data_IF_752813160708
#
_entry.id   IF_752813160708
#
_cell.length_a   1.000
_cell.length_b   1.000
_cell.length_c   1.000
_cell.angle_alpha   90.00
_cell.angle_beta   90.00
_cell.angle_gamma   90.00
#
_symmetry.space_group_name_H-M   'P 1'
#
loop_
_entity.id
_entity.type
_entity.pdbx_description
1 polymer ?
#
# COMPACT_ATOMS: atom_id res chain seq x y z
N UNK A 1 1.77 -11.00 3.91
CA UNK A 1 2.37 -12.34 4.41
C UNK A 1 1.96 -13.71 5.62
N UNK A 2 2.36 -12.76 6.65
CA UNK A 2 2.35 -13.49 7.97
C UNK A 2 0.92 -13.62 8.06
N UNK A 3 -0.26 -13.05 8.00
CA UNK A 3 -1.80 -13.51 8.18
C UNK A 3 -2.06 -14.57 7.10
N UNK A 4 -1.36 -15.03 5.77
CA UNK A 4 -1.84 -15.90 5.29
C UNK A 4 -0.84 -17.25 5.68
N UNK A 5 0.25 -17.06 6.34
CA UNK A 5 1.15 -17.93 7.28
C UNK A 5 0.40 -18.62 8.31
N UNK A 6 -0.46 -17.70 8.89
CA UNK A 6 -1.17 -18.10 10.05
C UNK A 6 -2.56 -19.16 9.65
N UNK A 7 -2.97 -18.86 8.86
CA UNK A 7 -4.33 -19.24 8.62
C UNK A 7 -4.01 -20.68 7.16
N UNK A 8 -2.38 -20.88 7.14
CA UNK A 8 -1.95 -21.97 6.24
C UNK A 8 -2.08 -23.18 6.84
N UNK A 9 -2.59 -23.57 8.21
CA UNK A 9 -3.32 -24.96 8.51
C UNK A 9 -4.43 -24.78 8.83
N UNK A 10 -5.39 -24.00 8.14
CA UNK A 10 -6.80 -24.06 7.79
C UNK A 10 -6.81 -24.46 6.21
N UNK A 11 -6.31 -23.40 5.67
CA UNK A 11 -6.98 -23.28 4.09
C UNK A 11 -5.72 -24.34 2.81
N UNK A 12 -4.68 -25.10 3.47
CA UNK A 12 -3.49 -25.78 3.00
C UNK A 12 -2.06 -24.54 2.31
N UNK A 13 -1.19 -25.35 2.56
CA UNK A 13 -0.11 -24.77 2.03
C UNK A 13 -0.53 -23.82 0.95
N UNK A 14 -0.61 -24.47 -0.50
CA UNK A 14 -1.01 -23.93 -1.20
C UNK A 14 -1.97 -23.13 -1.30
N UNK A 15 -2.77 -22.53 -0.53
CA UNK A 15 -4.02 -21.97 -0.79
C UNK A 15 -3.55 -20.78 0.01
N UNK A 16 -2.56 -21.10 0.44
CA UNK A 16 -2.32 -19.69 1.88
C UNK A 16 -0.95 -18.95 0.67
N UNK A 17 0.20 -19.74 0.27
CA UNK A 17 1.05 -19.17 -0.66
C UNK A 17 0.40 -18.35 -1.92
N UNK A 18 -1.04 -19.18 -2.89
CA UNK A 18 -1.36 -18.15 -3.61
C UNK A 18 -1.83 -16.89 -3.06
N UNK A 19 -2.91 -17.14 -2.23
CA UNK A 19 -3.03 -15.85 -1.18
C UNK A 19 -2.57 -14.82 -0.98
N UNK A 20 -0.72 -15.14 -0.19
CA UNK A 20 -0.01 -14.30 -0.06
C UNK A 20 0.46 -13.65 -1.10
N UNK A 21 0.91 -14.13 -2.03
CA UNK A 21 1.03 -13.57 -3.64
C UNK A 21 -0.24 -12.01 -4.33
N UNK A 22 -1.18 -12.84 -4.00
CA UNK A 22 -2.26 -11.79 -4.04
C UNK A 22 -2.33 -10.79 -3.04
N UNK A 23 -2.23 -10.79 -1.64
CA UNK A 23 -2.31 -10.08 -0.88
C UNK A 23 -0.64 -9.36 -0.71
N UNK A 24 0.05 -9.18 -2.04
CA UNK A 24 1.23 -8.52 -1.91
C UNK A 24 0.90 -7.79 -3.07
N UNK A 25 0.22 -7.99 -4.10
CA UNK A 25 0.56 -7.11 -5.58
C UNK A 25 -1.54 -6.50 -5.44
N UNK A 26 -2.14 -6.97 -5.00
CA UNK A 26 -3.33 -5.84 -5.17
C UNK A 26 -3.90 -4.68 -4.39
N UNK A 27 -2.98 -4.55 -2.75
CA UNK A 27 -2.53 -2.85 -2.41
C UNK A 27 -1.60 -2.73 -2.75
N UNK A 28 -0.92 -3.01 -3.92
CA UNK A 28 -0.50 -1.88 -4.71
C UNK A 28 -0.65 -1.61 -5.80
N UNK A 29 -1.75 -2.12 -6.20
CA UNK A 29 -2.71 -1.56 -7.61
C UNK A 29 -3.36 -0.81 -7.32
N UNK A 30 -4.02 -1.04 -5.78
CA UNK A 30 -5.50 0.02 -4.87
C UNK A 30 -4.89 0.52 -4.44
N UNK A 31 -3.77 1.25 -4.47
CA UNK A 31 -2.71 2.40 -3.75
C UNK A 31 -2.63 3.03 -5.37
N UNK A 32 -2.08 2.60 -6.54
CA UNK A 32 -2.09 3.08 -7.92
C UNK A 32 -3.16 4.11 -8.26
N UNK A 33 -4.14 3.39 -7.65
CA UNK A 33 -5.41 3.47 -8.18
C UNK A 33 -6.20 4.84 -7.85
N UNK A 34 -5.80 5.10 -6.29
CA UNK A 34 -5.69 5.97 -5.20
C UNK A 34 -4.81 6.95 -5.41
N UNK A 35 -3.59 7.07 -5.91
CA UNK A 35 -2.59 7.90 -6.05
C UNK A 35 -3.30 8.56 -7.93
N UNK A 36 -3.64 8.02 -8.60
CA UNK A 36 -4.69 8.82 -9.84
C UNK A 36 -4.49 10.27 -9.74
N UNK A 37 -5.73 10.29 -8.79
CA UNK A 37 -5.99 11.81 -8.41
C UNK A 37 -5.16 12.55 -7.65
N UNK A 38 -4.30 12.23 -6.84
CA UNK A 38 -3.06 12.78 -6.18
C UNK A 38 -2.13 13.29 -7.21
N UNK A 39 -1.72 12.74 -8.18
CA UNK A 39 -0.98 13.51 -9.30
C UNK A 39 -2.23 14.01 -9.83
N UNK A 40 -3.24 13.94 -10.36
CA UNK A 40 -3.63 15.17 -11.40
C UNK A 40 -3.98 16.65 -10.37
N UNK A 41 -4.00 16.23 -9.19
CA UNK A 41 -4.02 17.36 -8.18
C UNK A 41 -2.40 18.51 -8.27
N UNK A 42 -1.54 17.32 -8.25
CA UNK A 42 -0.28 18.01 -8.34
C UNK A 42 0.12 18.45 -9.09
N UNK A 43 0.26 17.91 -10.53
CA UNK A 43 0.40 18.69 -11.82
C UNK A 43 -0.85 20.22 -12.30
N UNK A 44 -1.82 19.72 -11.70
CA UNK A 44 -2.92 21.18 -11.70
C UNK A 44 -1.97 22.09 -10.96
N UNK A 45 -1.69 22.13 -9.61
CA UNK A 45 -1.51 23.08 -8.64
C UNK A 45 0.66 23.49 -8.91
N UNK A 46 0.93 22.29 -8.64
CA UNK A 46 2.69 22.93 -8.98
C UNK A 46 3.09 22.43 -9.96
N UNK A 47 2.34 22.21 -11.09
CA UNK A 47 3.12 21.45 -12.37
C UNK A 47 4.40 20.36 -12.50
N UNK A 48 5.13 20.70 -13.66
CA UNK A 48 6.24 19.30 -13.40
C UNK A 48 7.14 19.96 -12.62
N UNK A 49 7.27 19.87 -11.22
CA UNK A 49 8.06 20.43 -9.69
C UNK A 49 8.50 18.69 -9.60
N UNK A 50 9.38 18.73 -9.35
CA UNK A 50 9.90 17.52 -8.39
C UNK A 50 8.97 16.51 -7.27
N UNK A 51 8.52 17.52 -6.47
CA UNK A 51 7.30 16.33 -5.85
C UNK A 51 6.14 15.71 -6.55
N UNK A 52 5.60 16.47 -7.89
CA UNK A 52 4.98 16.01 -8.74
C UNK A 52 5.63 14.87 -9.36
N UNK A 53 6.73 14.85 -9.72
CA UNK A 53 7.33 13.53 -10.26
C UNK A 53 7.67 12.48 -9.72
N UNK A 54 7.98 12.85 -7.87
CA UNK A 54 7.81 12.19 -6.93
C UNK A 54 6.78 11.04 -7.07
N UNK A 55 5.48 11.73 -7.24
CA UNK A 55 4.40 10.88 -6.44
C UNK A 55 3.83 10.05 -8.00
N UNK A 56 4.15 10.68 -9.02
CA UNK A 56 4.34 10.11 -10.52
C UNK A 56 4.84 9.22 -10.54
N UNK A 57 6.13 9.09 -10.24
CA UNK A 57 6.93 7.99 -10.12
C UNK A 57 6.36 6.75 -9.03
N UNK A 58 6.05 7.18 -7.79
CA UNK A 58 5.49 6.49 -6.76
C UNK A 58 4.08 5.60 -7.44
N UNK A 59 3.40 6.17 -8.13
CA UNK A 59 2.22 5.57 -8.68
C UNK A 59 2.91 4.74 -9.80
N UNK A 60 3.36 5.17 -10.70
CA UNK A 60 4.69 4.40 -11.85
C UNK A 60 4.93 2.68 -10.83
N UNK A 61 5.28 3.13 -10.14
CA UNK A 61 6.17 1.62 -9.20
C UNK A 61 5.47 0.73 -8.66
N UNK A 62 4.11 1.49 -8.14
CA UNK A 62 3.06 0.72 -7.89
C UNK A 62 2.49 -0.16 -8.54
N UNK A 63 2.21 0.33 -9.91
CA UNK A 63 1.40 -0.21 -10.78
C UNK A 63 2.62 -1.33 -11.80
N UNK A 64 3.81 -1.26 -11.74
CA UNK A 64 4.87 -1.83 -12.45
C UNK A 64 5.19 -3.01 -11.24
N UNK A 65 4.87 -2.72 -9.94
CA UNK A 65 5.22 -4.09 -9.19
C UNK A 65 4.18 -4.79 -9.02
N UNK A 66 2.70 -3.89 -8.60
CA UNK A 66 2.00 -4.85 -8.62
C UNK A 66 0.83 -5.93 -9.42
N UNK A 67 1.37 -5.21 -10.91
CA UNK A 67 1.27 -6.06 -12.57
C UNK A 67 2.54 -6.76 -12.64
N UNK A 68 3.74 -6.67 -12.47
CA UNK A 68 4.27 -7.20 -12.73
C UNK A 68 4.08 -8.91 -11.67
N UNK A 69 3.78 -8.71 -10.29
CA UNK A 69 3.72 -9.63 -9.55
C UNK A 69 2.16 -10.20 -10.12
N UNK A 70 1.54 -9.60 -10.31
CA UNK A 70 0.02 -10.45 -10.74
C UNK A 70 0.90 -11.61 -12.51
N UNK A 71 1.40 -10.69 -13.26
CA UNK A 71 1.54 -11.30 -14.48
C UNK A 71 2.96 -12.86 -13.94
N UNK A 72 4.09 -12.28 -13.26
CA UNK A 72 5.14 -13.29 -13.16
C UNK A 72 4.75 -14.05 -12.23
N UNK A 73 3.54 -14.31 -11.78
CA UNK A 73 3.38 -15.40 -10.86
C UNK A 73 2.26 -16.25 -11.62
N UNK A 74 1.84 -15.82 -12.70
CA UNK A 74 1.25 -16.65 -13.94
C UNK A 74 2.20 -17.24 -14.85
N UNK A 75 3.01 -16.54 -15.46
CA UNK A 75 3.54 -17.12 -16.39
C UNK A 75 4.46 -18.60 -16.06
N UNK A 76 4.41 -19.69 -16.49
CA UNK A 76 5.61 -20.97 -16.64
C UNK A 76 6.84 -20.56 -16.96
N UNK A 77 7.46 -18.95 -17.08
CA UNK A 77 8.79 -18.97 -17.29
C UNK A 77 9.49 -18.85 -15.35
N UNK A 78 8.45 -18.50 -14.70
CA UNK A 78 8.89 -18.31 -12.87
C UNK A 78 9.07 -19.80 -12.91
N UNK A 79 8.35 -20.95 -13.17
CA UNK A 79 8.17 -21.85 -12.81
C UNK A 79 9.51 -23.07 -13.46
N UNK A 80 9.75 -22.46 -14.31
CA UNK A 80 10.93 -23.18 -15.05
C UNK A 80 11.95 -22.54 -13.92
N UNK A 81 12.35 -21.51 -13.98
CA UNK A 81 13.68 -20.73 -13.31
C UNK A 81 13.24 -20.95 -11.78
N UNK A 82 12.23 -21.88 -10.83
CA UNK A 82 12.04 -22.29 -10.30
C UNK A 82 13.08 -23.71 -9.61
N UNK A 83 12.65 -24.37 -11.25
CA UNK A 83 13.09 -25.90 -11.13
C UNK A 83 14.19 -25.99 -11.06
N UNK A 84 15.07 -24.95 -12.19
CA UNK A 84 16.57 -24.63 -12.45
C UNK A 84 16.91 -24.40 -11.02
N UNK A 85 16.76 -24.59 -10.07
CA UNK A 85 17.17 -24.00 -8.56
C UNK A 85 17.10 -25.39 -7.66
N UNK A 86 15.80 -26.19 -8.03
CA UNK A 86 14.94 -27.47 -7.24
C UNK A 86 13.83 -28.18 -7.62
N UNK A 87 13.98 -29.08 -8.28
CA UNK A 87 12.79 -29.90 -8.97
C UNK A 87 11.40 -29.73 -7.68
N UNK A 88 11.96 -29.55 -6.41
CA UNK A 88 11.06 -29.67 -5.62
C UNK A 88 10.28 -28.41 -5.50
N UNK A 89 10.98 -26.88 -5.70
CA UNK A 89 10.53 -25.65 -5.45
C UNK A 89 9.61 -25.47 -7.24
N UNK A 90 10.18 -25.97 -7.94
CA UNK A 90 9.36 -26.50 -9.50
C UNK A 90 8.08 -26.61 -9.56
N UNK A 91 8.13 -27.72 -8.80
CA UNK A 91 6.60 -28.37 -8.56
C UNK A 91 5.71 -28.02 -7.55
N UNK A 92 6.70 -27.16 -6.73
CA UNK A 92 5.26 -25.91 -5.67
C UNK A 92 5.11 -25.16 -5.86
N UNK A 93 5.54 -24.66 -6.92
CA UNK A 93 5.44 -23.06 -7.83
C UNK A 93 4.58 -23.53 -8.54
N UNK A 94 4.34 -24.62 -9.54
CA UNK A 94 3.37 -25.01 -10.41
C UNK A 94 1.99 -25.20 -9.98
N UNK A 95 2.22 -26.06 -8.69
CA UNK A 95 0.53 -25.82 -7.87
C UNK A 95 0.17 -24.70 -7.76
N UNK A 96 1.14 -23.57 -6.55
CA UNK A 96 0.64 -22.37 -6.75
C UNK A 96 0.09 -21.40 -7.92
N UNK A 97 1.04 -21.92 -8.91
CA UNK A 97 0.38 -20.70 -10.43
C UNK A 97 -0.42 -21.10 -10.85
N UNK A 98 -1.18 -23.05 -10.41
CA UNK A 98 -2.53 -23.53 -11.20
C UNK A 98 -3.35 -22.72 -10.15
N UNK A 99 -3.53 -22.83 -8.96
CA UNK A 99 -4.69 -22.49 -8.07
C UNK A 99 -4.82 -20.92 -8.34
N UNK A 100 -3.42 -20.37 -8.71
CA UNK A 100 -3.64 -18.61 -9.09
C UNK A 100 -4.07 -18.65 -10.72
N UNK A 101 -4.29 -18.96 -11.62
CA UNK A 101 -5.04 -19.56 -12.40
C UNK A 101 -6.27 -19.46 -12.29
N UNK A 102 -6.80 -20.58 -11.38
CA UNK A 102 -8.50 -20.95 -10.92
C UNK A 102 -8.69 -19.91 -10.29
N UNK A 103 -8.14 -19.14 -9.33
CA UNK A 103 -8.96 -18.10 -8.53
C UNK A 103 -9.05 -17.01 -9.64
N UNK A 104 -8.95 -16.81 -11.01
CA UNK A 104 -9.29 -15.69 -11.93
C UNK A 104 -7.76 -14.84 -11.69
N UNK A 105 -8.30 -13.64 -12.91
CA UNK A 105 -7.26 -12.75 -12.91
C UNK A 105 -6.98 -11.17 -11.69
N UNK A 106 -8.28 -11.11 -11.50
CA UNK A 106 -7.83 -10.01 -10.34
C UNK A 106 -8.28 -10.25 -8.89
N UNK A 107 -9.55 -11.40 -8.66
CA UNK A 107 -10.22 -11.66 -7.54
C UNK A 107 -11.11 -10.39 -7.05
N UNK A 108 -11.55 -9.82 -7.93
CA UNK A 108 -12.19 -8.42 -7.79
C UNK A 108 -13.03 -8.18 -6.25
N UNK A 109 -13.38 -9.03 -5.85
CA UNK A 109 -14.06 -8.31 -4.26
C UNK A 109 -12.73 -8.28 -3.51
N UNK A 110 -11.77 -9.65 -3.35
CA UNK A 110 -10.12 -9.26 -2.54
C UNK A 110 -9.87 -7.09 -3.11
N UNK A 111 -9.50 -7.09 -4.59
CA UNK A 111 -9.73 -6.25 -4.84
C UNK A 111 -10.22 -5.07 -4.17
N UNK A 112 -11.93 -4.95 -4.13
CA UNK A 112 -12.35 -3.71 -3.95
C UNK A 112 -12.61 -3.79 -2.49
N UNK A 113 -12.05 -4.50 -1.78
CA UNK A 113 -12.30 -4.39 -0.04
C UNK A 113 -10.43 -3.66 -0.03
N UNK A 114 -9.34 -3.97 -0.74
CA UNK A 114 -8.38 -3.20 -0.43
C UNK A 114 -8.27 -1.76 -1.23
N UNK A 115 -8.87 -1.60 -2.10
CA UNK A 115 -9.91 -0.35 -2.41
C UNK A 115 -10.51 0.55 -1.78
N UNK A 116 -11.66 -0.03 -1.26
CA UNK A 116 -12.06 0.69 0.43
C UNK A 116 -10.98 1.32 1.19
N UNK A 117 -10.42 -0.11 1.48
CA UNK A 117 -8.86 0.30 2.60
C UNK A 117 -8.12 1.64 2.36
N UNK A 118 -7.68 1.41 0.70
CA UNK A 118 -7.18 2.60 0.62
C UNK A 118 -7.79 4.29 0.17
N UNK A 119 -8.96 4.28 -0.27
CA UNK A 119 -10.24 5.48 -0.08
C UNK A 119 -10.24 5.84 1.44
N UNK A 120 -10.79 5.13 2.27
CA UNK A 120 -10.36 5.30 3.54
C UNK A 120 -9.62 5.62 4.28
N UNK A 121 -8.56 5.50 4.39
CA UNK A 121 -6.97 5.91 4.28
C UNK A 121 -6.64 7.11 3.62
N UNK A 122 -6.85 7.48 2.42
CA UNK A 122 -7.19 8.71 1.79
C UNK A 122 -7.96 9.61 2.67
N UNK A 123 -9.09 9.29 3.24
CA UNK A 123 -10.00 10.02 3.53
C UNK A 123 -9.30 10.38 5.14
N UNK A 124 -8.86 9.91 5.93
CA UNK A 124 -7.70 10.01 7.39
C UNK A 124 -6.85 11.25 7.32
N UNK A 125 -6.02 10.66 6.01
CA UNK A 125 -5.34 11.70 5.58
C UNK A 125 -5.77 13.07 4.81
N UNK A 126 -7.02 13.20 4.05
CA UNK A 126 -7.28 14.51 4.24
C UNK A 126 -8.00 15.21 4.78
N UNK A 127 -8.67 14.07 6.31
CA UNK A 127 -9.16 14.95 7.43
C UNK A 127 -8.16 15.46 8.70
N UNK A 128 -7.02 14.55 8.22
CA UNK A 128 -5.35 15.27 8.95
C UNK A 128 -5.23 16.54 8.61
N UNK A 129 -5.04 16.52 7.24
CA UNK A 129 -4.63 17.64 6.49
C UNK A 129 -5.50 18.93 6.70
N UNK A 130 -7.02 18.90 6.40
CA UNK A 130 -7.81 19.80 6.78
C UNK A 130 -7.18 20.49 8.36
N UNK A 131 -7.26 19.24 9.47
CA UNK A 131 -7.24 19.74 10.91
C UNK A 131 -5.89 20.45 11.20
N UNK A 132 -4.44 20.17 10.29
CA UNK A 132 -3.55 20.94 10.00
C UNK A 132 -3.54 22.38 9.54
N UNK A 133 -4.73 22.71 8.76
CA UNK A 133 -4.85 24.23 8.24
C UNK A 133 -4.76 24.09 7.13
N UNK A 134 -3.85 22.34 6.23
CA UNK A 134 -4.03 22.46 4.44
C UNK A 134 -4.94 23.51 3.41
N UNK A 135 -4.75 24.75 2.96
CA UNK A 135 -5.67 25.30 2.33
C UNK A 135 -5.97 24.48 1.61
N UNK A 136 -7.25 25.06 0.18
CA UNK A 136 -7.63 24.76 -0.91
C UNK A 136 -8.69 22.94 -0.85
N UNK A 137 -9.32 22.76 0.50
CA UNK A 137 -9.58 21.35 0.78
C UNK A 137 -9.43 20.31 0.59
N UNK A 138 -10.58 19.44 -0.57
CA UNK A 138 -10.41 17.92 -0.65
C UNK A 138 -8.80 18.50 -1.50
N UNK A 139 -8.40 19.64 -2.37
CA UNK A 139 -7.22 19.24 -3.57
C UNK A 139 -6.35 19.51 -2.42
N UNK A 140 -6.17 20.40 -1.27
CA UNK A 140 -4.90 20.20 -0.23
C UNK A 140 -4.66 18.84 0.50
N UNK A 141 -5.95 18.30 0.57
CA UNK A 141 -5.80 17.33 1.02
C UNK A 141 -5.09 15.58 -0.07
N UNK A 142 -5.55 15.71 -1.22
CA UNK A 142 -5.08 15.26 -2.17
C UNK A 142 -3.52 15.42 -2.45
N UNK A 143 -3.12 16.42 -2.28
CA UNK A 143 -1.76 16.92 -2.18
C UNK A 143 -1.07 16.16 -1.36
N UNK A 144 -1.59 16.37 0.08
CA UNK A 144 -0.84 15.97 1.26
C UNK A 144 -1.21 14.27 1.13
N UNK A 145 -1.88 13.55 0.78
CA UNK A 145 -1.92 12.19 0.68
C UNK A 145 -0.93 11.58 -0.46
N UNK A 146 -0.37 12.43 -1.53
CA UNK A 146 0.38 12.66 -2.40
C UNK A 146 1.85 12.11 -1.84
N UNK A 147 2.26 13.52 -1.24
CA UNK A 147 3.21 13.18 -0.48
C UNK A 147 3.38 12.15 0.60
N UNK A 148 2.10 11.79 1.83
CA UNK A 148 2.54 10.64 2.31
C UNK A 148 2.21 9.60 1.30
N UNK A 149 1.92 9.20 0.67
CA UNK A 149 2.43 8.03 -0.24
C UNK A 149 3.73 8.13 -0.96
N UNK A 150 4.14 9.11 -1.21
CA UNK A 150 6.00 8.93 -1.27
C UNK A 150 6.90 8.67 -0.13
N UNK A 151 6.26 9.32 1.05
CA UNK A 151 6.83 9.33 2.57
C UNK A 151 6.70 7.32 2.32
N UNK A 152 5.78 6.93 2.24
CA UNK A 152 5.27 5.88 2.73
C UNK A 152 6.18 4.97 1.77
N UNK A 153 6.57 4.82 0.70
CA UNK A 153 7.06 4.67 -0.72
C UNK A 153 8.77 4.52 -0.32
N UNK A 154 9.33 5.85 -0.08
CA UNK A 154 10.63 5.73 0.95
C UNK A 154 10.75 5.43 1.91
N UNK A 155 9.48 5.48 2.86
CA UNK A 155 9.46 4.45 4.15
C UNK A 155 9.85 2.89 4.63
N UNK A 156 9.58 2.18 3.24
CA UNK A 156 9.66 0.72 2.84
C UNK A 156 10.86 0.24 3.71
N UNK A 157 11.72 0.52 3.16
CA UNK A 157 13.60 0.64 4.18
C UNK A 157 13.47 0.67 5.81
N UNK A 158 12.33 1.21 5.99
CA UNK A 158 12.22 1.99 7.25
C UNK A 158 11.80 1.29 8.46
N UNK A 159 11.94 0.48 9.22
CA UNK A 159 10.95 -0.07 10.43
C UNK A 159 10.34 0.79 11.51
N UNK A 160 8.89 0.59 11.14
CA UNK A 160 7.53 1.46 11.20
C UNK A 160 7.25 2.68 10.47
N UNK A 161 8.22 3.01 9.82
CA UNK A 161 8.54 3.82 9.06
C UNK A 161 8.01 5.45 9.90
N UNK A 162 8.19 5.32 11.20
CA UNK A 162 8.38 6.58 12.07
C UNK A 162 9.48 7.73 11.22
N UNK A 163 9.67 9.08 11.49
CA UNK A 163 10.78 10.21 10.84
C UNK A 163 10.08 10.25 9.30
N UNK A 164 9.65 9.08 8.31
CA UNK A 164 9.87 9.09 6.79
C UNK A 164 8.77 10.01 6.46
N UNK A 165 7.54 9.41 6.95
CA UNK A 165 6.50 10.14 6.88
C UNK A 165 6.34 11.26 7.56
N UNK A 166 6.60 11.70 8.53
CA UNK A 166 6.75 12.87 9.58
C UNK A 166 7.52 13.93 8.56
N UNK A 167 8.77 13.27 8.00
CA UNK A 167 9.70 14.34 7.49
C UNK A 167 9.43 14.48 6.35
N UNK A 168 9.03 13.36 5.04
CA UNK A 168 7.94 14.35 4.30
C UNK A 168 6.80 15.02 3.75
N UNK A 169 5.89 15.26 5.38
CA UNK A 169 4.89 16.05 5.64
C UNK A 169 5.85 17.26 6.01
N UNK A 170 6.42 17.41 6.74
CA UNK A 170 7.20 18.69 7.32
C UNK A 170 8.29 19.18 6.01
N UNK A 171 8.69 18.67 5.16
CA UNK A 171 9.97 19.08 4.04
C UNK A 171 8.28 19.54 3.07
N UNK A 172 7.13 18.51 2.87
CA UNK A 172 6.28 19.60 1.89
C UNK A 172 5.20 20.58 2.35
N UNK A 173 5.44 20.70 3.77
CA UNK A 173 4.59 22.14 4.42
C UNK A 173 4.45 23.51 3.70
N UNK A 174 5.62 24.20 3.06
CA UNK A 174 5.75 25.05 2.40
C UNK A 174 4.86 24.95 0.76
N UNK A 175 5.07 23.81 0.42
CA UNK A 175 4.19 23.40 -0.62
C UNK A 175 2.64 23.45 -0.46
N UNK A 176 2.60 23.01 0.30
CA UNK A 176 1.31 22.86 1.26
C UNK A 176 0.74 24.08 1.79
N UNK A 177 1.62 25.04 2.08
CA UNK A 177 0.89 26.43 2.56
C UNK A 177 0.57 25.95 3.85
N UNK A 178 1.08 25.34 4.59
CA UNK A 178 0.86 24.82 6.30
C UNK A 178 2.18 24.74 6.68
N UNK A 179 1.45 25.42 8.03
CA UNK A 179 3.33 25.15 9.10
C UNK A 179 3.31 23.73 9.43
N UNK A 180 4.90 23.42 9.00
CA UNK A 180 5.77 21.88 9.35
C UNK A 180 5.19 21.66 10.78
N UNK A 181 5.03 22.33 12.30
CA UNK A 181 4.77 22.19 13.37
C UNK A 181 3.48 21.31 13.26
N UNK A 182 1.79 22.02 12.56
CA UNK A 182 1.09 21.40 12.12
C UNK A 182 1.32 19.80 11.75
N UNK A 183 1.72 20.18 10.47
CA UNK A 183 1.94 18.85 9.65
C UNK A 183 2.70 18.04 10.31
N UNK A 184 3.70 18.12 10.87
CA UNK A 184 3.97 16.94 12.19
C UNK A 184 3.32 16.65 13.26
N UNK A 185 2.52 17.61 13.55
CA UNK A 185 1.37 17.03 14.87
C UNK A 185 0.40 16.17 14.11
N UNK A 186 0.03 16.50 12.84
CA UNK A 186 -0.95 15.49 12.34
C UNK A 186 -0.07 14.16 11.55
N UNK A 187 0.78 14.03 11.66
CA UNK A 187 1.36 13.06 11.13
C UNK A 187 1.70 11.75 11.85
N UNK A 188 1.76 12.66 13.72
CA UNK A 188 1.95 11.60 14.92
C UNK A 188 0.35 11.45 15.39
N UNK A 189 -0.35 12.21 15.02
CA UNK A 189 -1.53 11.89 15.42
C UNK A 189 -2.28 10.52 14.39
N UNK A 190 -1.58 10.74 13.15
CA UNK A 190 -2.14 9.39 11.91
C UNK A 190 -1.54 7.78 13.25
N UNK A 191 -0.24 8.33 13.52
CA UNK A 191 0.27 6.99 14.19
C UNK A 191 -0.03 6.60 15.42
N UNK A 192 -0.76 7.30 16.16
CA UNK A 192 -1.69 7.23 17.43
C UNK A 192 -2.70 6.50 17.25
N UNK A 193 -3.61 6.72 15.85
CA UNK A 193 -4.58 6.52 15.68
C UNK A 193 -4.73 5.04 15.02
N UNK A 194 -3.28 4.84 14.22
CA UNK A 194 -2.65 3.22 13.53
C UNK A 194 -2.51 2.21 14.28
N UNK A 195 -1.93 2.61 15.38
CA UNK A 195 -1.15 1.97 16.98
C UNK A 195 -2.52 1.55 18.12
N UNK A 196 -3.59 2.43 18.07
CA UNK A 196 -4.79 2.37 19.15
C UNK A 196 -5.76 0.81 17.99
N UNK A 197 -5.77 1.14 16.53
CA UNK A 197 -6.07 0.35 15.79
C UNK A 197 -5.38 -0.80 16.06
N UNK A 198 -3.93 -1.02 15.86
CA UNK A 198 -3.08 -2.79 15.84
C UNK A 198 -3.87 -3.05 17.38
N UNK A 199 -3.94 -2.22 18.39
CA UNK A 199 -4.28 -2.59 19.89
C UNK A 199 -4.92 -3.47 19.76
N UNK A 200 -6.68 -2.71 19.57
CA UNK A 200 -7.21 -3.10 19.35
C UNK A 200 -7.79 -4.40 18.70
N UNK A 201 -7.12 -4.24 17.52
CA UNK A 201 -7.05 -5.71 16.69
C UNK A 201 -6.52 -6.71 17.30
N UNK A 202 -5.29 -6.37 17.69
CA UNK A 202 -4.34 -7.62 18.78
C UNK A 202 -4.99 -7.70 20.06
N UNK A 203 -5.89 -6.91 20.95
CA UNK A 203 -6.43 -7.83 21.68
C UNK A 203 -7.93 -8.93 21.47
N UNK A 204 -8.71 -8.43 20.65
CA UNK A 204 -9.35 -8.95 19.67
C UNK A 204 -9.45 -10.43 19.17
N UNK A 205 -8.19 -10.48 18.57
CA UNK A 205 -7.47 -11.74 17.95
C UNK A 205 -7.25 -12.82 18.86
N UNK A 206 -6.33 -11.97 20.34
CA UNK A 206 -6.20 -12.99 21.32
C UNK A 206 -7.42 -13.75 22.17
N UNK A 207 -8.37 -12.83 22.50
CA UNK A 207 -9.70 -13.25 22.73
C UNK A 207 -10.07 -13.85 21.85
N UNK A 208 -10.40 -13.92 20.92
CA UNK A 208 -11.15 -15.07 19.64
C UNK A 208 -10.77 -16.60 19.63
N UNK A 209 -9.76 -16.87 20.26
CA UNK A 209 -8.15 -18.15 20.83
C UNK A 209 -8.81 -18.38 22.01
N UNK A 210 -9.10 -18.18 22.81
CA UNK A 210 -10.02 -18.41 23.99
C UNK A 210 -11.78 -18.71 23.77
#
# INVERSE_FOLDING_TARGET
VLKAAVLASEVGRVRAASTAVLLSALPLLAHAVVSVPCVIAAYAVWGPTGLTGAIALQLGTAVALGGFLLVASRTRQVGRLAERLSVELGAETERVQADLRAMGRLGWRAFGLQLVGRALLLLEIVLLAAAAGVPRGLVGGLLTAGVHFVGQAVGDVVPAQLGVVDGAWALAASALNASAAALAAAAITFHAVRLAWAALGSVAFVGMRR
#
